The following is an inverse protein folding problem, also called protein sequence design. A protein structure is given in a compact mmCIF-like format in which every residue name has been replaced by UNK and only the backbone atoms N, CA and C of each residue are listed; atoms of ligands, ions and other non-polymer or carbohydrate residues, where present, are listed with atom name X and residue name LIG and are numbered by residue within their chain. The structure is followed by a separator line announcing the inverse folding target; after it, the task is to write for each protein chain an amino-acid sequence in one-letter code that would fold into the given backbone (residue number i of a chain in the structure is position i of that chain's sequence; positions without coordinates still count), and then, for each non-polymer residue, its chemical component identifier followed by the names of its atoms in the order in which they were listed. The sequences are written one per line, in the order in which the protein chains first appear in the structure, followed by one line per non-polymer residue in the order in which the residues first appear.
data_IF_669518028994
#
_entry.id   IF_669518028994
#
_cell.length_a   1.000
_cell.length_b   1.000
_cell.length_c   1.000
_cell.angle_alpha   90.00
_cell.angle_beta   90.00
_cell.angle_gamma   90.00
#
_symmetry.space_group_name_H-M   'P 1'
#
loop_
_entity.id
_entity.type
_entity.pdbx_description
1 polymer ?
#
# COMPACT_ATOMS: atom_id res chain seq x y z
N UNK A 1 -4.29 6.78 -10.59
CA UNK A 1 -4.27 7.87 -11.22
C UNK A 1 -3.76 7.52 -12.82
N UNK A 2 -4.59 8.28 -13.62
CA UNK A 2 -4.16 7.62 -15.36
C UNK A 2 -2.88 8.50 -15.78
N UNK A 3 -1.98 8.83 -14.85
CA UNK A 3 -0.43 9.29 -15.41
C UNK A 3 0.48 8.86 -15.87
N UNK A 4 1.17 9.01 -16.78
CA UNK A 4 1.77 8.12 -17.40
C UNK A 4 3.00 7.90 -16.70
N UNK A 5 3.33 6.51 -16.83
CA UNK A 5 4.41 5.55 -15.65
C UNK A 5 5.42 6.83 -15.18
N UNK A 6 6.06 7.48 -16.20
CA UNK A 6 7.26 8.16 -16.10
C UNK A 6 6.60 9.27 -14.82
N UNK A 7 5.86 10.29 -15.17
CA UNK A 7 5.21 11.18 -14.34
C UNK A 7 5.15 11.06 -13.02
N UNK A 8 4.80 9.66 -12.72
CA UNK A 8 4.18 9.28 -11.55
C UNK A 8 5.44 8.49 -10.49
N UNK A 9 6.41 8.12 -11.40
CA UNK A 9 7.87 8.05 -10.87
C UNK A 9 8.48 9.40 -10.25
N UNK A 10 8.06 10.46 -10.58
CA UNK A 10 8.95 11.72 -10.97
C UNK A 10 8.16 11.91 -9.58
N UNK A 11 7.00 12.35 -10.08
CA UNK A 11 6.05 13.18 -8.49
C UNK A 11 6.45 12.48 -7.05
N UNK A 12 6.72 10.96 -7.10
CA UNK A 12 7.27 9.92 -6.08
C UNK A 12 8.74 10.25 -5.87
N UNK A 13 9.41 10.76 -6.54
CA UNK A 13 10.92 11.19 -6.00
C UNK A 13 10.89 12.56 -5.60
N UNK A 14 10.31 13.04 -6.56
CA UNK A 14 9.64 15.13 -5.37
C UNK A 14 9.11 14.46 -4.08
N UNK A 15 8.39 13.86 -3.92
CA UNK A 15 7.93 13.65 -2.61
C UNK A 15 8.72 13.16 -2.13
N UNK A 16 9.46 12.16 -1.82
CA UNK A 16 10.91 11.43 -1.32
C UNK A 16 11.85 12.14 -0.88
N UNK A 17 11.92 13.49 -1.61
CA UNK A 17 12.78 14.30 -1.68
C UNK A 17 12.59 15.18 -0.56
N UNK A 18 11.16 15.79 -0.59
CA UNK A 18 10.33 17.03 0.31
C UNK A 18 10.15 15.82 1.52
N UNK A 19 10.17 15.00 1.73
CA UNK A 19 9.65 14.36 3.20
C UNK A 19 11.32 14.29 3.96
N UNK A 20 12.52 14.05 3.00
CA UNK A 20 13.56 13.74 4.10
C UNK A 20 14.42 15.30 4.06
N UNK A 21 13.87 16.24 3.53
CA UNK A 21 14.48 17.64 3.42
C UNK A 21 13.47 18.61 4.39
N UNK A 22 12.65 17.87 4.41
CA UNK A 22 11.37 19.26 5.12
C UNK A 22 10.49 18.98 6.37
N UNK A 23 10.85 17.46 6.76
CA UNK A 23 9.80 16.42 7.34
C UNK A 23 8.60 16.20 7.44
N UNK A 24 8.40 16.48 6.15
CA UNK A 24 6.97 15.96 5.47
C UNK A 24 6.20 14.58 5.89
N UNK A 25 4.98 15.07 6.29
CA UNK A 25 4.62 13.41 6.35
C UNK A 25 3.44 13.41 5.27
N UNK A 26 3.00 11.96 4.52
CA UNK A 26 2.58 12.27 3.22
C UNK A 26 1.44 10.98 2.90
N UNK A 27 0.95 11.13 2.93
CA UNK A 27 -0.49 10.25 3.05
C UNK A 27 -0.76 9.99 1.08
N UNK A 28 -0.51 8.98 0.55
CA UNK A 28 -0.39 8.69 -0.76
C UNK A 28 -2.07 7.68 -0.81
N UNK A 29 -2.76 7.77 -1.52
CA UNK A 29 -3.92 7.04 -2.20
C UNK A 29 -3.76 6.63 -3.31
N UNK A 30 -3.44 5.25 -3.90
CA UNK A 30 -3.15 4.71 -5.04
C UNK A 30 -4.00 3.23 -5.43
N UNK A 31 -4.64 2.95 -6.49
CA UNK A 31 -4.84 1.82 -7.09
C UNK A 31 -4.01 0.69 -7.29
N UNK A 32 -2.97 1.34 -7.99
CA UNK A 32 -1.77 0.53 -7.79
C UNK A 32 -0.89 0.50 -6.71
N UNK A 33 -1.37 -0.97 -6.19
CA UNK A 33 -0.95 -1.06 -4.66
C UNK A 33 0.38 -1.35 -4.45
N UNK A 34 1.09 -1.78 -5.56
CA UNK A 34 2.77 -2.06 -5.37
C UNK A 34 3.55 -0.97 -6.22
N UNK A 35 3.00 0.05 -6.44
CA UNK A 35 4.15 1.20 -6.98
C UNK A 35 3.63 2.10 -5.56
N UNK A 36 2.66 2.29 -4.57
CA UNK A 36 2.54 2.73 -3.63
C UNK A 36 3.23 2.30 -2.34
N UNK A 37 3.05 0.89 -2.25
CA UNK A 37 3.77 0.25 -0.86
C UNK A 37 5.70 0.18 -1.92
N UNK A 38 5.86 0.14 -2.75
CA UNK A 38 7.43 0.36 -3.02
C UNK A 38 7.84 1.62 -2.71
N UNK A 39 7.28 2.66 -2.08
CA UNK A 39 7.85 3.92 -1.93
C UNK A 39 7.12 4.19 0.11
N UNK A 40 6.15 3.77 0.27
CA UNK A 40 5.58 3.91 1.40
C UNK A 40 6.54 3.48 3.01
N UNK A 41 6.67 3.98 3.40
CA UNK A 41 7.08 3.53 5.01
C UNK A 41 5.74 1.84 6.00
N UNK A 42 4.94 2.93 5.48
CA UNK A 42 3.57 2.21 6.35
C UNK A 42 2.70 2.14 5.09
N UNK A 43 1.82 0.70 5.04
CA UNK A 43 0.59 1.06 4.20
C UNK A 43 -0.72 0.51 4.90
N UNK A 44 -1.82 0.79 4.41
CA UNK A 44 -2.93 0.04 4.39
C UNK A 44 -4.02 -0.04 3.19
N UNK A 45 -4.25 -1.72 3.13
CA UNK A 45 -4.63 -1.55 2.11
C UNK A 45 -6.29 -1.89 2.22
N UNK A 46 -7.38 -1.48 1.45
CA UNK A 46 -9.03 -1.36 1.47
C UNK A 46 -9.35 -2.16 0.52
N UNK A 47 -10.50 -3.43 0.34
CA UNK A 47 -11.13 -4.08 -0.09
C UNK A 47 -12.19 -3.85 0.59
N UNK A 48 -13.13 -3.53 -0.25
CA UNK A 48 -15.19 -3.77 -0.08
C UNK A 48 -15.35 -2.71 1.27
N UNK A 49 -14.70 -1.65 1.32
CA UNK A 49 -14.42 -0.63 2.27
C UNK A 49 -14.14 -1.27 3.69
N UNK A 50 -13.31 -2.68 3.93
CA UNK A 50 -12.62 -2.64 5.03
C UNK A 50 -11.27 -2.77 5.05
N UNK A 51 -10.21 -2.79 6.16
CA UNK A 51 -9.12 -2.49 5.90
C UNK A 51 -8.47 -4.36 5.86
N UNK A 52 -8.01 -4.83 4.85
CA UNK A 52 -7.49 -5.75 4.76
C UNK A 52 -6.23 -6.73 5.22
N UNK A 53 -5.29 -5.53 5.09
CA UNK A 53 -4.33 -5.57 5.72
C UNK A 53 -3.28 -4.09 6.12
N UNK A 54 -2.85 -4.15 6.91
CA UNK A 54 -1.85 -3.02 7.46
C UNK A 54 -0.52 -2.98 7.92
N UNK A 55 0.53 -2.31 8.14
CA UNK A 55 1.71 -2.87 8.61
C UNK A 55 2.71 -2.10 7.61
N UNK A 56 4.25 -2.49 7.93
CA UNK A 56 5.49 -1.84 7.13
C UNK A 56 4.83 -2.26 5.69
N UNK A 57 5.33 -1.50 4.81
CA UNK A 57 4.54 -1.81 3.08
C UNK A 57 6.20 -2.48 2.24
N UNK A 58 7.00 -3.05 3.49
CA UNK A 58 7.91 -3.80 2.53
C UNK A 58 7.50 -5.28 3.15
N UNK A 59 6.80 -5.19 4.26
CA UNK A 59 6.15 -6.83 4.50
C UNK A 59 4.89 -6.73 3.74
N UNK A 60 4.18 -5.93 3.05
CA UNK A 60 3.12 -6.27 2.18
C UNK A 60 3.48 -6.53 0.98
N UNK A 61 5.03 -5.89 0.74
CA UNK A 61 6.07 -6.05 -0.81
C UNK A 61 5.99 -7.86 -1.05
N UNK A 62 5.98 -8.21 -0.12
CA UNK A 62 6.57 -10.04 -0.41
C UNK A 62 5.10 -10.81 -1.15
N UNK A 63 5.84 -11.32 -1.97
CA UNK A 63 4.97 -11.89 -3.40
C UNK A 63 4.20 -13.03 -3.10
N UNK A 64 3.48 -13.19 -1.77
CA UNK A 64 2.59 -13.57 -1.66
C UNK A 64 1.20 -12.78 -1.43
N UNK A 65 1.23 -11.91 -1.03
CA UNK A 65 -0.04 -10.67 -0.35
C UNK A 65 -0.96 -10.28 -1.66
N UNK A 66 0.04 -9.32 -2.75
CA UNK A 66 -0.27 -8.79 -3.49
C UNK A 66 -0.91 -9.46 -4.70
N UNK A 67 -0.25 -11.14 -4.59
CA UNK A 67 -0.08 -11.76 -6.29
C UNK A 67 -1.84 -12.70 -5.53
N UNK A 68 -1.85 -13.14 -4.31
CA UNK A 68 -3.23 -13.72 -3.52
C UNK A 68 -4.59 -12.40 -3.90
N UNK A 69 -4.65 -10.84 -3.49
CA UNK A 69 -5.44 -10.55 -3.89
C UNK A 69 -5.45 -9.97 -5.31
N UNK A 70 -5.88 -10.95 -6.48
CA UNK A 70 -6.98 -10.73 -7.68
C UNK A 70 -8.11 -10.37 -7.00
N UNK A 71 -7.81 -8.92 -6.98
CA UNK A 71 -9.48 -8.08 -6.93
C UNK A 71 -10.79 -9.10 -7.13
N UNK A 72 -10.98 -9.27 -6.28
CA UNK A 72 -11.88 -10.76 -5.94
C UNK A 72 -12.33 -11.73 -4.94
N UNK A 73 -10.96 -11.90 -4.48
CA UNK A 73 -10.43 -12.91 -3.25
C UNK A 73 -11.34 -11.95 -1.67
N UNK A 74 -11.75 -12.76 -1.11
CA UNK A 74 -12.56 -12.03 0.11
C UNK A 74 -11.26 -12.52 1.30
N UNK A 75 -10.88 -11.81 2.27
CA UNK A 75 -9.67 -12.29 3.01
C UNK A 75 -10.80 -12.83 4.60
N UNK A 76 -11.86 -12.84 4.71
CA UNK A 76 -12.75 -13.27 5.93
C UNK A 76 -12.38 -14.66 5.79
N UNK A 77 -11.34 -14.79 6.67
CA UNK A 77 -10.88 -17.10 6.69
C UNK A 77 -9.64 -16.59 8.10
N UNK A 78 -9.48 -15.67 8.43
CA UNK A 78 -7.93 -15.78 9.37
C UNK A 78 -7.74 -14.58 10.46
N UNK A 79 -8.99 -14.44 11.07
CA UNK A 79 -8.90 -14.19 12.57
C UNK A 79 -9.67 -14.94 13.47
N UNK A 80 -8.89 -16.05 13.76
CA UNK A 80 -9.29 -17.02 15.05
C UNK A 80 -9.03 -16.27 16.09
N UNK A 81 -9.93 -15.88 16.69
CA UNK A 81 -9.73 -15.50 18.18
C UNK A 81 -9.81 -16.78 19.17
N UNK A 82 -9.13 -16.51 20.16
CA UNK A 82 -9.05 -17.74 21.11
C UNK A 82 -10.13 -17.90 21.95
N UNK A 83 -11.21 -19.18 21.39
CA UNK A 83 -12.02 -19.38 22.07
C UNK A 83 -11.84 -19.49 23.68
N UNK A 84 -13.13 -19.32 24.44
CA UNK A 84 -12.84 -19.74 26.08
C UNK A 84 -13.00 -20.95 26.18
#
# INVERSE_FOLDING_TARGET
LGLAPRLARELFRMIDRRRREDGLTVLVVEQNARLALGIADLACVLAGGRVVAQGPARSLLGEEFIRGFRLGDNPAGRTQAPEP
#
